data_IF_322765873524
#
_entry.id   IF_322765873524
#
_cell.length_a   1.000
_cell.length_b   1.000
_cell.length_c   1.000
_cell.angle_alpha   90.00
_cell.angle_beta   90.00
_cell.angle_gamma   90.00
#
_symmetry.space_group_name_H-M   'P 1'
#
loop_
_entity.id
_entity.type
_entity.pdbx_description
1 polymer ?
#
# COMPACT_ATOMS: atom_id res chain seq x y z
N UNK A 1 -67.86 8.60 14.05
CA UNK A 1 -67.53 7.78 14.75
C UNK A 1 -66.60 6.34 13.99
N UNK A 2 -65.36 6.57 13.83
CA UNK A 2 -64.69 5.43 13.71
C UNK A 2 -64.24 4.43 14.22
N UNK A 3 -64.08 2.79 14.60
CA UNK A 3 -64.06 2.21 15.75
C UNK A 3 -62.52 2.41 16.47
N UNK A 4 -62.34 1.75 17.50
CA UNK A 4 -61.04 1.91 18.09
C UNK A 4 -60.42 0.62 18.04
N UNK A 5 -59.52 0.21 17.13
CA UNK A 5 -58.83 -0.94 17.16
C UNK A 5 -57.69 -1.34 17.83
N UNK A 6 -58.25 -2.72 18.89
CA UNK A 6 -57.50 -2.92 20.23
C UNK A 6 -56.03 -3.53 19.66
N UNK A 7 -54.91 -3.12 20.52
CA UNK A 7 -53.66 -4.22 20.15
C UNK A 7 -54.05 -5.23 20.24
N UNK A 8 -52.59 -5.84 19.89
CA UNK A 8 -52.15 -7.59 19.37
C UNK A 8 -52.07 -7.66 20.91
N UNK A 9 -52.35 -8.97 21.12
CA UNK A 9 -51.60 -10.33 22.49
C UNK A 9 -50.38 -10.14 22.63
N UNK A 10 -49.38 -10.03 23.37
CA UNK A 10 -48.12 -9.89 23.12
C UNK A 10 -47.94 -12.07 23.70
N UNK A 11 -47.78 -12.83 22.66
CA UNK A 11 -47.75 -13.91 22.91
C UNK A 11 -45.80 -14.26 23.72
N UNK A 12 -46.27 -14.54 25.60
CA UNK A 12 -45.08 -14.96 26.26
C UNK A 12 -44.81 -16.28 25.80
N UNK A 13 -43.46 -16.39 25.02
CA UNK A 13 -42.57 -17.83 24.62
C UNK A 13 -41.23 -17.44 25.54
N UNK A 14 -41.56 -18.33 26.40
CA UNK A 14 -40.34 -18.40 27.35
C UNK A 14 -38.93 -18.73 26.33
N UNK A 15 -38.10 -17.77 26.18
CA UNK A 15 -36.68 -18.13 25.92
C UNK A 15 -35.63 -18.73 26.27
N UNK A 16 -35.91 -19.88 25.93
CA UNK A 16 -34.77 -20.87 27.02
C UNK A 16 -33.59 -20.01 26.73
N UNK A 17 -32.62 -19.89 27.97
CA UNK A 17 -31.65 -19.02 28.09
C UNK A 17 -30.57 -20.24 28.54
N UNK A 18 -30.20 -21.16 28.11
CA UNK A 18 -29.03 -22.13 27.59
C UNK A 18 -28.10 -22.80 25.92
N UNK A 19 -28.16 -21.41 25.51
CA UNK A 19 -27.05 -21.82 24.73
C UNK A 19 -25.56 -21.18 24.86
N UNK A 20 -24.81 -21.49 25.90
CA UNK A 20 -23.51 -21.49 26.20
C UNK A 20 -22.56 -21.73 24.67
N UNK A 21 -22.89 -21.90 23.58
CA UNK A 21 -21.73 -21.83 22.65
C UNK A 21 -20.43 -21.96 23.49
N UNK A 22 -19.44 -22.86 23.63
CA UNK A 22 -18.38 -22.96 24.29
C UNK A 22 -17.39 -21.17 23.59
N UNK A 23 -17.35 -20.10 24.35
CA UNK A 23 -16.47 -19.23 24.02
C UNK A 23 -15.17 -19.74 23.40
N UNK A 24 -14.85 -19.75 22.39
CA UNK A 24 -13.85 -19.86 21.12
C UNK A 24 -13.33 -18.70 21.48
N UNK A 25 -12.09 -18.77 22.23
CA UNK A 25 -10.83 -17.72 22.31
C UNK A 25 -11.02 -17.16 20.71
N UNK A 26 -11.39 -15.61 20.90
CA UNK A 26 -11.24 -14.92 19.25
C UNK A 26 -9.83 -15.29 18.66
N UNK A 27 -10.08 -16.38 17.42
CA UNK A 27 -8.70 -16.57 16.95
C UNK A 27 -7.87 -15.02 16.50
N UNK A 28 -6.56 -15.34 17.09
CA UNK A 28 -6.19 -14.25 17.01
C UNK A 28 -5.65 -13.74 15.19
N UNK A 29 -6.27 -12.14 15.06
CA UNK A 29 -6.29 -11.76 13.49
C UNK A 29 -5.29 -11.36 13.19
N UNK A 30 -4.30 -11.91 12.51
CA UNK A 30 -2.99 -11.90 11.41
C UNK A 30 -3.30 -11.23 10.62
N UNK A 31 -2.69 -9.80 9.67
CA UNK A 31 -3.13 -9.55 8.34
C UNK A 31 -1.57 -10.67 7.69
N UNK A 32 -2.93 -10.65 6.06
CA UNK A 32 -2.23 -11.48 5.65
C UNK A 32 -0.94 -11.83 4.59
N UNK A 33 -0.11 -10.56 4.75
CA UNK A 33 1.18 -10.59 4.39
C UNK A 33 2.19 -10.81 6.04
N UNK A 34 1.96 -11.02 6.93
CA UNK A 34 2.61 -11.30 8.10
C UNK A 34 2.27 -12.84 8.45
N UNK A 35 0.79 -13.52 7.83
CA UNK A 35 0.82 -15.03 8.37
C UNK A 35 1.50 -15.35 6.95
N UNK A 36 1.54 -14.94 5.97
CA UNK A 36 2.07 -15.80 4.91
C UNK A 36 3.42 -16.53 4.84
N UNK A 37 3.76 -18.11 4.44
CA UNK A 37 4.51 -18.39 4.54
C UNK A 37 5.91 -18.37 3.35
N UNK A 38 5.70 -17.92 2.53
CA UNK A 38 5.92 -17.43 1.01
C UNK A 38 7.03 -17.27 1.72
N UNK A 39 8.42 -17.39 0.68
CA UNK A 39 9.29 -16.72 0.91
C UNK A 39 9.89 -15.60 0.05
N UNK A 40 8.95 -15.45 -0.85
CA UNK A 40 8.79 -14.03 -1.83
C UNK A 40 6.89 -13.57 -1.44
N UNK A 41 6.89 -12.87 -0.55
CA UNK A 41 5.12 -12.42 -0.86
C UNK A 41 4.76 -11.16 -1.90
N UNK A 42 3.74 -11.57 -2.00
CA UNK A 42 3.55 -10.30 -3.43
C UNK A 42 2.66 -9.24 -2.83
N UNK A 43 2.74 -8.07 -3.41
CA UNK A 43 1.46 -6.87 -3.10
C UNK A 43 1.02 -6.84 -4.51
N UNK A 44 -0.28 -5.61 -4.84
CA UNK A 44 -0.44 -4.95 -6.07
C UNK A 44 -0.63 -3.72 -5.81
N UNK A 45 0.40 -2.87 -6.27
CA UNK A 45 0.48 -1.63 -5.96
C UNK A 45 -0.16 -0.15 -7.26
N UNK A 46 -1.10 0.74 -6.78
CA UNK A 46 -1.22 1.70 -7.56
C UNK A 46 -2.57 1.59 -8.57
N UNK A 47 -3.23 0.18 -7.33
CA UNK A 47 -5.25 0.20 -8.41
C UNK A 47 -5.86 1.05 -8.36
N UNK A 48 -5.30 2.10 -7.08
CA UNK A 48 -6.55 3.17 -7.22
C UNK A 48 -6.49 4.95 -7.65
N UNK A 49 -4.92 4.82 -8.82
CA UNK A 49 -5.03 5.72 -9.31
C UNK A 49 -4.90 5.37 -10.75
N UNK A 50 -5.25 6.20 -11.88
CA UNK A 50 -5.02 6.67 -13.58
C UNK A 50 -3.65 6.25 -13.54
N UNK A 51 -3.84 5.12 -14.86
CA UNK A 51 -2.18 5.06 -15.68
C UNK A 51 -1.64 3.51 -14.09
N UNK A 52 -2.40 4.05 -13.37
CA UNK A 52 -1.32 2.72 -12.11
C UNK A 52 -0.14 3.16 -12.24
N UNK A 53 1.20 2.32 -12.01
CA UNK A 53 2.29 3.28 -12.06
C UNK A 53 3.08 3.42 -13.45
N UNK A 54 2.22 3.09 -14.62
CA UNK A 54 2.98 4.08 -16.25
C UNK A 54 2.55 5.05 -16.52
N UNK A 55 3.52 5.99 -16.72
CA UNK A 55 3.29 7.01 -17.23
C UNK A 55 3.16 7.32 -18.50
N UNK A 56 1.99 7.12 -19.34
CA UNK A 56 1.54 6.07 -20.58
C UNK A 56 0.32 6.66 -21.19
N UNK A 57 0.32 6.89 -22.61
CA UNK A 57 -0.89 7.08 -23.37
C UNK A 57 -1.85 6.38 -23.76
N UNK A 58 -1.21 4.76 -23.23
CA UNK A 58 -1.88 3.72 -23.70
C UNK A 58 -3.17 3.38 -23.56
N UNK A 59 -3.89 2.94 -24.22
CA UNK A 59 -5.37 2.70 -23.90
C UNK A 59 -5.23 1.90 -22.92
N UNK A 60 -4.88 0.65 -22.81
CA UNK A 60 -4.87 -0.01 -21.88
C UNK A 60 -4.63 -0.36 -19.75
N UNK A 61 -4.38 1.37 -20.00
CA UNK A 61 -4.03 1.77 -18.76
C UNK A 61 -4.97 1.66 -17.79
N UNK A 62 -4.98 1.63 -16.28
CA UNK A 62 -6.25 1.94 -15.59
C UNK A 62 -7.25 3.54 -15.52
N UNK A 63 -8.19 2.85 -15.67
CA UNK A 63 -9.51 4.12 -15.74
C UNK A 63 -9.81 4.85 -14.22
N UNK A 64 -9.41 3.97 -13.67
CA UNK A 64 -10.39 4.47 -11.85
C UNK A 64 -11.57 4.15 -12.10
N UNK A 65 -12.28 3.06 -12.23
CA UNK A 65 -13.65 2.90 -12.22
C UNK A 65 -13.65 1.96 -10.95
N UNK A 66 -14.80 1.81 -10.41
CA UNK A 66 -15.25 1.38 -9.30
C UNK A 66 -15.03 -0.58 -9.01
N UNK A 67 -15.73 -0.77 -10.24
CA UNK A 67 -15.71 -2.53 -10.67
C UNK A 67 -14.22 -3.11 -11.81
N UNK A 68 -13.83 -1.69 -12.02
CA UNK A 68 -12.11 -2.50 -12.50
C UNK A 68 -11.36 -2.55 -11.29
N UNK A 69 -11.50 -1.79 -10.12
CA UNK A 69 -10.54 -1.75 -8.89
C UNK A 69 -11.02 -3.30 -8.27
N UNK A 70 -12.54 -3.43 -8.41
CA UNK A 70 -13.02 -4.26 -7.49
C UNK A 70 -12.58 -6.00 -8.54
N UNK A 71 -12.81 -6.05 -9.67
CA UNK A 71 -12.41 -6.81 -10.55
C UNK A 71 -10.80 -7.24 -10.53
N UNK A 72 -10.03 -6.69 -10.95
CA UNK A 72 -8.69 -6.62 -10.78
C UNK A 72 -8.36 -6.95 -9.28
N UNK A 73 -8.82 -6.06 -7.91
CA UNK A 73 -8.37 -6.81 -6.46
C UNK A 73 -9.06 -8.54 -6.48
N UNK A 74 -9.89 -8.74 -7.28
CA UNK A 74 -10.62 -10.31 -6.98
C UNK A 74 -9.74 -11.02 -7.94
N UNK A 75 -9.36 -10.93 -8.68
CA UNK A 75 -7.81 -11.39 -9.46
C UNK A 75 -6.83 -11.58 -8.68
N UNK A 76 -6.32 -10.58 -8.42
CA UNK A 76 -4.86 -10.85 -7.33
C UNK A 76 -5.39 -11.62 -6.15
N UNK A 77 -6.61 -11.56 -5.69
CA UNK A 77 -7.00 -12.63 -4.67
C UNK A 77 -6.90 -14.27 -5.17
N UNK A 78 -7.38 -14.39 -6.49
CA UNK A 78 -7.17 -15.63 -6.78
C UNK A 78 -5.95 -16.06 -7.40
N UNK A 79 -5.46 -15.25 -7.12
CA UNK A 79 -3.84 -15.46 -7.72
C UNK A 79 -2.98 -15.87 -6.35
N UNK A 80 -3.88 -15.98 -5.85
CA UNK A 80 -3.30 -15.83 -4.29
C UNK A 80 -2.03 -14.58 -3.65
N UNK A 81 -2.18 -13.74 -4.14
CA UNK A 81 -1.20 -12.44 -3.93
C UNK A 81 -2.19 -11.92 -2.33
N UNK A 82 -1.06 -11.63 -1.16
CA UNK A 82 -1.71 -10.98 -0.26
C UNK A 82 -1.62 -9.87 0.07
N UNK A 83 -1.67 -8.95 -1.02
CA UNK A 83 -2.43 -7.79 -0.74
C UNK A 83 -1.91 -6.69 -1.55
N UNK A 84 -3.22 -5.53 -1.43
CA UNK A 84 -2.94 -4.47 -2.40
C UNK A 84 -3.15 -3.18 -1.74
N UNK A 85 -1.57 -2.27 -2.07
CA UNK A 85 -1.84 -1.36 -1.47
C UNK A 85 -1.49 0.08 -2.79
N UNK A 86 -2.88 1.25 -2.32
CA UNK A 86 -3.17 2.10 -2.90
C UNK A 86 -2.19 3.10 -2.93
N UNK A 87 -2.08 4.00 -4.02
CA UNK A 87 -0.99 5.71 -3.88
C UNK A 87 -1.44 6.17 -3.13
N UNK A 88 -0.85 7.30 -2.06
CA UNK A 88 -1.65 8.47 -1.47
C UNK A 88 -1.95 9.52 -2.86
N UNK A 89 -2.65 9.85 -3.54
CA UNK A 89 -2.48 11.07 -4.57
C UNK A 89 -4.21 11.74 -4.18
N UNK A 90 -3.79 13.02 -4.20
CA UNK A 90 -5.10 14.08 -4.58
C UNK A 90 -4.78 15.11 -5.57
N UNK A 91 -3.91 14.79 -6.43
CA UNK A 91 -3.71 16.30 -7.68
C UNK A 91 -2.66 15.24 -8.52
N UNK A 92 -2.52 15.50 -9.89
CA UNK A 92 -2.26 14.84 -10.98
C UNK A 92 -0.72 15.40 -11.38
N UNK A 93 -0.07 14.85 -12.26
CA UNK A 93 1.35 15.56 -12.38
C UNK A 93 1.58 16.64 -13.27
N UNK A 94 0.07 16.40 -13.96
CA UNK A 94 0.29 17.42 -15.21
C UNK A 94 0.76 16.26 -16.15
N UNK A 95 1.60 17.47 -17.73
CA UNK A 95 1.86 16.78 -18.61
C UNK A 95 0.12 15.85 -19.48
N UNK A 96 0.86 15.51 -20.92
CA UNK A 96 -0.20 15.11 -21.72
C UNK A 96 -1.08 13.75 -21.21
N UNK A 97 -0.70 12.73 -20.14
CA UNK A 97 -2.05 12.41 -19.15
C UNK A 97 -2.22 12.62 -17.92
N UNK A 98 -1.75 13.42 -17.93
CA UNK A 98 -2.09 14.20 -16.59
C UNK A 98 -2.13 12.65 -15.05
N UNK A 99 -1.02 12.36 -14.96
CA UNK A 99 -0.45 10.89 -14.57
C UNK A 99 -1.27 10.84 -12.89
N UNK A 100 -1.94 9.60 -12.52
CA UNK A 100 -2.88 10.19 -11.10
C UNK A 100 -3.53 11.10 -10.78
N UNK A 101 -4.35 11.63 -11.93
CA UNK A 101 -5.07 12.44 -11.89
C UNK A 101 -6.57 12.26 -11.08
N UNK A 102 -6.81 11.03 -11.56
CA UNK A 102 -8.31 10.57 -11.25
C UNK A 102 -7.52 9.74 -10.07
N UNK A 103 -8.27 9.62 -8.78
CA UNK A 103 -7.74 8.91 -7.98
C UNK A 103 -8.93 8.26 -6.82
N UNK A 104 -9.05 7.45 -6.60
CA UNK A 104 -9.79 7.02 -5.08
C UNK A 104 -9.00 7.64 -4.11
N UNK A 105 -9.83 8.21 -2.72
CA UNK A 105 -9.50 8.19 -1.59
C UNK A 105 -9.50 7.29 -0.35
N UNK A 106 -8.19 6.93 -0.28
CA UNK A 106 -7.83 5.15 0.57
C UNK A 106 -8.44 4.90 1.28
N UNK A 107 -8.80 4.94 2.06
CA UNK A 107 -9.50 5.01 3.40
C UNK A 107 -10.91 4.02 2.73
N UNK A 108 -11.74 5.14 2.33
CA UNK A 108 -12.87 4.45 1.71
C UNK A 108 -12.65 3.86 0.67
N UNK A 109 -11.78 3.51 -0.46
CA UNK A 109 -11.50 2.66 -1.23
C UNK A 109 -10.54 1.37 -0.41
N UNK A 110 -10.13 1.24 0.69
CA UNK A 110 -10.26 0.11 1.16
C UNK A 110 -10.79 -0.62 1.95
N UNK A 111 -11.95 0.01 2.42
CA UNK A 111 -13.30 -0.41 3.25
C UNK A 111 -14.07 -1.30 1.88
N UNK A 112 -14.00 -0.47 1.02
CA UNK A 112 -15.13 -1.22 0.13
C UNK A 112 -14.65 -2.42 -0.30
N UNK A 113 -13.20 -2.29 -0.58
CA UNK A 113 -12.26 -3.73 -1.62
C UNK A 113 -12.52 -4.53 -0.09
N UNK A 114 -12.38 -4.31 1.08
CA UNK A 114 -12.61 -5.51 1.85
C UNK A 114 -13.65 -5.67 2.38
N UNK A 115 -14.67 -5.19 1.99
CA UNK A 115 -16.17 -5.92 1.81
C UNK A 115 -16.80 -6.77 0.60
N UNK A 116 -15.33 -6.54 -0.22
CA UNK A 116 -15.50 -7.68 -1.95
C UNK A 116 -14.89 -8.34 -1.64
N UNK A 117 -13.97 -8.78 -0.94
CA UNK A 117 -12.51 -9.39 -1.04
C UNK A 117 -12.83 -10.62 0.48
N UNK A 118 -12.06 -11.83 0.63
CA UNK A 118 -12.22 -12.73 1.75
C UNK A 118 -11.05 -12.87 2.29
N UNK A 119 -10.09 -13.33 1.41
CA UNK A 119 -8.46 -13.33 2.07
C UNK A 119 -7.23 -12.22 1.96
N UNK A 120 -7.08 -11.58 0.96
CA UNK A 120 -6.10 -10.41 0.76
C UNK A 120 -6.22 -9.26 1.30
N UNK A 121 -5.08 -9.00 1.79
CA UNK A 121 -4.84 -7.39 2.51
C UNK A 121 -5.18 -6.75 1.92
N UNK A 122 -5.91 -5.51 2.44
CA UNK A 122 -6.31 -4.12 2.14
C UNK A 122 -5.50 -3.02 2.71
N UNK A 123 -4.71 -2.47 1.89
CA UNK A 123 -3.84 -1.07 2.95
C UNK A 123 -4.45 0.22 2.27
N UNK A 124 -4.81 1.05 3.23
CA UNK A 124 -4.28 2.62 2.75
C UNK A 124 -3.32 3.39 3.36
N UNK A 125 -3.12 4.32 2.00
CA UNK A 125 -1.75 4.97 2.17
C UNK A 125 -2.36 6.45 2.73
N UNK A 126 -1.29 7.56 3.05
CA UNK A 126 -2.19 8.47 3.34
C UNK A 126 -0.56 9.10 3.28
N UNK A 127 -0.93 10.34 3.42
CA UNK A 127 0.14 11.92 4.11
C UNK A 127 -0.15 12.26 5.51
N UNK A 128 0.45 11.95 6.11
CA UNK A 128 0.37 12.33 7.83
C UNK A 128 -0.09 13.69 7.85
N UNK A 129 0.20 14.72 7.31
CA UNK A 129 -0.56 16.38 7.09
C UNK A 129 -1.87 15.86 6.98
N UNK A 130 -2.25 15.31 6.21
CA UNK A 130 -4.14 15.48 5.56
C UNK A 130 -4.94 14.82 6.55
N UNK A 131 -4.50 13.83 7.57
CA UNK A 131 -5.46 13.78 8.45
C UNK A 131 -5.34 13.47 9.88
N UNK A 132 -5.81 13.77 10.85
CA UNK A 132 -5.86 14.62 12.10
C UNK A 132 -5.73 12.48 12.20
N UNK A 133 -4.79 12.36 13.84
CA UNK A 133 -5.03 11.17 14.13
C UNK A 133 -6.04 10.25 15.12
N UNK A 134 -6.65 11.30 15.48
CA UNK A 134 -7.79 11.05 15.90
C UNK A 134 -8.99 10.00 14.90
N UNK A 135 -9.32 11.10 14.07
CA UNK A 135 -9.62 10.56 12.79
C UNK A 135 -9.57 9.09 12.01
N UNK A 136 -8.11 9.03 11.55
CA UNK A 136 -7.68 8.11 11.37
C UNK A 136 -7.52 6.67 12.38
N UNK A 137 -7.15 6.60 13.96
CA UNK A 137 -7.33 6.04 14.28
C UNK A 137 -9.21 4.84 14.37
N UNK A 138 -10.44 5.84 14.02
CA UNK A 138 -11.61 5.61 14.15
C UNK A 138 -11.64 4.79 12.90
N UNK A 139 -11.16 5.13 11.62
CA UNK A 139 -10.94 4.66 10.25
C UNK A 139 -10.27 3.82 10.32
N UNK A 140 -9.72 3.66 10.92
CA UNK A 140 -8.83 2.10 10.96
C UNK A 140 -9.14 1.32 11.51
N UNK A 141 -9.37 1.44 12.71
CA UNK A 141 -10.44 0.44 13.58
C UNK A 141 -12.10 -0.01 12.61
N UNK A 142 -12.43 0.73 11.85
CA UNK A 142 -13.78 0.27 11.29
C UNK A 142 -13.31 -0.41 10.07
N UNK A 143 -12.28 0.12 9.39
CA UNK A 143 -12.02 -0.88 8.07
C UNK A 143 -11.47 -2.40 8.37
N UNK A 144 -10.65 -2.20 9.78
CA UNK A 144 -10.28 -3.86 10.08
C UNK A 144 -11.38 -4.26 10.80
N UNK A 145 -12.49 -4.32 11.24
CA UNK A 145 -13.56 -4.72 11.42
C UNK A 145 -14.49 -5.22 10.03
N UNK A 146 -14.45 -4.16 9.12
CA UNK A 146 -14.79 -4.87 7.95
C UNK A 146 -14.30 -5.55 7.14
N UNK A 147 -12.73 -5.62 7.31
CA UNK A 147 -11.80 -6.36 6.72
C UNK A 147 -11.88 -8.18 7.22
N UNK A 148 -12.34 -7.85 8.54
CA UNK A 148 -12.03 -9.52 9.86
C UNK A 148 -10.65 -9.44 10.07
N UNK A 149 -9.80 -8.14 10.16
CA UNK A 149 -8.17 -8.10 10.66
C UNK A 149 -7.30 -8.06 9.67
N UNK A 150 -7.80 -7.82 8.35
CA UNK A 150 -6.95 -7.67 6.77
C UNK A 150 -6.57 -6.39 6.55
N UNK A 151 -7.00 -5.67 7.14
CA UNK A 151 -6.44 -3.91 7.04
C UNK A 151 -4.92 -3.40 7.10
N UNK A 152 -4.16 -3.04 6.57
CA UNK A 152 -3.25 -2.64 6.73
C UNK A 152 -2.77 -0.92 6.76
N UNK A 153 -2.03 -0.30 7.24
CA UNK A 153 -2.04 1.26 6.92
C UNK A 153 -0.65 1.25 6.78
N UNK A 154 -0.37 1.96 5.29
CA UNK A 154 0.86 3.06 4.93
C UNK A 154 1.04 3.98 5.42
N UNK A 155 2.05 4.71 5.87
CA UNK A 155 2.06 5.41 6.82
C UNK A 155 3.19 6.24 5.65
N UNK A 156 3.04 7.86 5.34
CA UNK A 156 3.96 8.36 4.41
C UNK A 156 3.88 10.30 5.61
N UNK A 157 5.23 10.09 5.75
CA UNK A 157 5.58 11.25 6.32
C UNK A 157 5.00 12.70 5.58
N UNK A 158 4.61 13.11 4.28
CA UNK A 158 4.19 13.52 3.24
C UNK A 158 5.38 14.17 2.37
N UNK A 159 5.39 13.99 1.11
CA UNK A 159 6.54 15.11 0.25
C UNK A 159 6.28 15.74 -0.65
N UNK A 160 4.84 15.80 -0.95
CA UNK A 160 4.53 16.90 -2.51
C UNK A 160 3.81 17.44 -1.49
N UNK A 161 4.30 18.67 -1.41
CA UNK A 161 4.19 20.24 -0.97
C UNK A 161 3.02 20.41 -1.72
N UNK A 162 2.73 20.09 -3.15
CA UNK A 162 1.36 20.89 -3.54
C UNK A 162 0.53 20.16 -3.37
N UNK A 163 0.18 18.96 -2.83
CA UNK A 163 -0.88 18.18 -2.07
C UNK A 163 -1.20 18.85 -1.00
N UNK A 164 -0.23 18.68 -0.02
CA UNK A 164 -0.31 19.12 1.44
C UNK A 164 -1.13 20.52 1.46
N UNK A 165 -0.11 21.59 0.39
CA UNK A 165 -1.03 22.84 -0.18
C UNK A 165 -2.72 23.00 0.10
N UNK A 166 -3.57 21.69 -0.64
CA UNK A 166 -4.79 21.94 -0.72
C UNK A 166 -5.72 21.54 0.90
N UNK A 167 -4.80 21.38 1.86
CA UNK A 167 -5.05 21.08 3.03
C UNK A 167 -4.96 22.44 4.02
N UNK A 168 -4.49 23.13 3.69
CA UNK A 168 -4.17 24.20 3.79
C UNK A 168 -3.18 23.89 5.21
N UNK A 169 -2.05 23.35 5.04
CA UNK A 169 -1.31 23.16 5.85
C UNK A 169 0.29 23.18 5.02
N UNK A 170 1.21 24.23 5.86
CA UNK A 170 2.32 24.33 5.19
C UNK A 170 3.27 23.11 5.16
N UNK A 171 4.08 22.66 4.38
CA UNK A 171 5.02 21.69 4.20
C UNK A 171 6.11 21.93 5.02
N UNK A 172 6.43 21.55 5.99
CA UNK A 172 7.58 21.19 7.24
C UNK A 172 8.65 20.57 6.51
N UNK A 173 10.07 21.28 6.92
CA UNK A 173 11.22 20.10 6.61
C UNK A 173 11.27 18.87 6.44
N UNK A 174 12.18 18.24 6.02
CA UNK A 174 12.03 16.75 6.05
C UNK A 174 11.91 16.14 7.79
N UNK A 175 13.15 16.07 8.31
CA UNK A 175 12.78 15.75 9.28
C UNK A 175 11.92 16.35 10.71
N UNK A 176 12.13 17.14 10.59
CA UNK A 176 10.45 17.63 11.16
C UNK A 176 9.13 16.61 11.01
N UNK A 177 8.72 16.62 9.40
CA UNK A 177 8.00 15.53 8.98
C UNK A 177 7.76 14.65 9.86
N UNK A 178 8.89 13.88 10.00
CA UNK A 178 8.71 12.53 10.49
C UNK A 178 8.75 12.69 12.46
N UNK A 179 9.79 13.66 12.72
CA UNK A 179 8.67 13.91 14.04
C UNK A 179 7.42 14.20 14.49
N UNK A 180 6.54 14.92 13.42
CA UNK A 180 5.16 15.09 13.64
C UNK A 180 4.27 13.35 13.48
N UNK A 181 5.35 12.53 12.59
CA UNK A 181 4.73 11.03 12.33
C UNK A 181 4.54 10.34 13.31
N UNK A 182 6.21 10.82 14.22
CA UNK A 182 6.28 9.63 15.29
C UNK A 182 5.17 9.85 16.53
N UNK A 183 4.69 11.52 16.55
CA UNK A 183 3.98 11.53 17.58
C UNK A 183 2.48 11.47 17.15
N UNK A 184 2.02 11.21 16.04
CA UNK A 184 0.81 10.83 15.31
C UNK A 184 0.84 9.41 15.33
N UNK A 185 1.35 8.47 14.90
CA UNK A 185 1.16 7.26 15.13
C UNK A 185 1.06 6.59 16.73
N UNK A 186 2.10 7.76 17.65
CA UNK A 186 2.29 7.33 19.12
C UNK A 186 0.63 7.71 19.84
N UNK A 187 0.33 8.59 19.19
CA UNK A 187 -1.49 8.83 19.75
C UNK A 187 -2.37 8.00 18.86
N UNK A 188 -1.90 7.56 17.68
CA UNK A 188 -2.92 6.54 17.18
C UNK A 188 -3.16 5.29 18.44
N UNK A 189 -1.61 4.60 18.46
CA UNK A 189 -1.30 3.53 18.96
C UNK A 189 -2.23 3.16 20.56
N UNK A 190 -2.25 4.79 21.02
CA UNK A 190 -2.78 4.91 22.31
C UNK A 190 -4.38 4.57 22.12
N UNK A 191 -4.99 5.64 21.14
CA UNK A 191 -6.14 5.20 20.73
C UNK A 191 -6.65 3.85 20.48
N UNK A 192 -5.97 2.79 20.11
CA UNK A 192 -6.22 1.38 19.95
C UNK A 192 -6.15 0.49 21.15
N UNK A 193 -5.54 1.40 21.76
CA UNK A 193 -4.78 0.25 22.94
C UNK A 193 -5.32 0.63 24.09
N UNK A 194 -5.49 1.37 24.87
CA UNK A 194 -5.84 2.10 26.21
C UNK A 194 -7.44 2.19 26.06
N UNK A 195 -7.47 1.62 27.67
CA UNK A 195 -9.18 1.24 27.26
C UNK A 195 -9.68 2.84 28.58
N UNK A 196 -11.10 3.12 27.41
CA UNK A 196 -11.44 4.27 28.15
C UNK A 196 -11.14 5.62 28.11
N UNK A 197 -11.45 6.79 28.62
CA UNK A 197 -10.97 8.22 28.77
C UNK A 197 -9.94 8.39 28.49
N UNK A 198 -8.62 8.87 28.07
CA UNK A 198 -7.34 9.42 28.25
C UNK A 198 -6.77 10.87 28.18
N UNK A 199 -5.95 11.31 28.50
CA UNK A 199 -5.35 12.18 27.78
C UNK A 199 -4.59 12.55 27.32
N UNK A 200 -4.08 12.74 26.20
CA UNK A 200 -2.70 12.76 25.18
C UNK A 200 -1.67 14.18 24.68
N UNK A 201 -0.63 14.41 25.79
CA UNK A 201 0.34 15.30 25.03
C UNK A 201 1.44 15.11 24.62
N UNK A 202 1.80 15.07 23.48
CA UNK A 202 2.43 14.79 22.56
C UNK A 202 3.77 16.00 22.03
N UNK A 203 4.71 16.44 21.52
CA UNK A 203 5.17 17.14 20.93
C UNK A 203 4.53 17.97 19.55
N UNK A 204 3.66 17.27 18.95
CA UNK A 204 2.95 17.84 18.01
C UNK A 204 1.60 17.57 17.97
N UNK A 205 0.96 17.39 19.10
CA UNK A 205 -0.42 16.85 19.18
C UNK A 205 -0.82 16.75 20.56
N UNK A 206 -1.96 17.74 21.12
CA UNK A 206 -2.54 17.98 22.41
C UNK A 206 -4.22 17.77 22.37
N UNK A 207 -4.14 16.44 22.75
CA UNK A 207 -6.02 15.99 22.85
C UNK A 207 -6.98 15.43 24.03
N UNK A 208 -7.48 16.35 24.90
CA UNK A 208 -7.49 15.77 26.13
C UNK A 208 -8.91 15.16 25.61
N UNK A 209 -9.40 14.39 26.74
CA UNK A 209 -10.65 13.19 26.69
C UNK A 209 -10.41 12.22 25.09
N UNK A 210 -9.36 11.71 24.88
CA UNK A 210 -8.94 10.84 23.61
C UNK A 210 -10.48 9.77 24.23
N UNK A 211 -10.57 8.95 23.21
CA UNK A 211 -11.38 8.02 23.22
C UNK A 211 -11.72 7.16 22.01
N UNK A 212 -11.62 5.95 21.61
CA UNK A 212 -11.90 5.44 20.45
C UNK A 212 -12.11 3.60 20.88
N UNK A 213 -13.77 3.77 20.45
CA UNK A 213 -14.15 2.13 20.36
C UNK A 213 -15.02 2.23 19.35
N UNK A 214 -15.26 1.02 18.91
CA UNK A 214 -14.17 0.08 18.91
C UNK A 214 -13.11 -0.10 18.79
N UNK A 215 -12.16 -0.88 19.07
CA UNK A 215 -10.95 -1.37 19.19
C UNK A 215 -10.70 -2.31 17.72
N UNK A 216 -9.51 -1.91 17.54
CA UNK A 216 -9.19 -2.90 16.13
C UNK A 216 -9.33 -4.80 16.21
N UNK A 217 -9.62 -5.42 15.41
CA UNK A 217 -9.57 -6.81 16.24
C UNK A 217 -8.36 -7.10 15.95
N UNK A 218 -7.04 -6.59 14.84
CA UNK A 218 -5.57 -7.11 14.84
C UNK A 218 -5.10 -6.54 16.48
N UNK A 219 -4.34 -7.45 16.95
CA UNK A 219 -3.42 -7.14 18.15
C UNK A 219 -1.87 -7.18 18.11
N UNK A 220 -1.23 -5.68 18.34
CA UNK A 220 -2.22 -4.39 19.71
C UNK A 220 -2.81 -3.89 18.51
N UNK A 221 -2.64 -3.23 17.69
CA UNK A 221 -2.84 -3.05 16.59
C UNK A 221 -2.67 -3.61 15.20
N UNK A 222 -3.59 -3.03 13.87
CA UNK A 222 -3.50 -2.98 12.89
C UNK A 222 -1.95 -3.15 11.64
N UNK A 223 -1.95 -3.94 11.02
CA UNK A 223 -0.36 -4.06 10.38
C UNK A 223 -0.12 -2.25 9.93
N UNK A 224 1.02 -2.30 10.10
CA UNK A 224 1.71 -0.79 9.66
C UNK A 224 3.20 -0.96 8.93
N UNK A 225 2.91 0.24 7.39
CA UNK A 225 3.56 0.08 6.56
C UNK A 225 4.26 1.45 6.42
N UNK A 226 5.10 1.51 6.20
CA UNK A 226 6.05 2.59 6.05
C UNK A 226 6.80 2.62 4.92
N UNK A 227 6.84 4.21 3.69
CA UNK A 227 7.49 4.14 2.28
C UNK A 227 8.79 4.92 2.69
N UNK A 228 9.42 5.22 3.57
CA UNK A 228 10.48 5.92 3.98
C UNK A 228 11.78 5.08 3.88
N UNK A 229 12.56 6.23 2.61
CA UNK A 229 14.04 5.58 2.06
C UNK A 229 15.14 6.65 2.40
N UNK A 230 14.78 7.52 3.32
CA UNK A 230 15.74 8.10 3.90
C UNK A 230 16.55 7.95 5.59
N UNK A 231 17.67 8.21 5.41
CA UNK A 231 18.26 7.82 6.98
C UNK A 231 16.98 8.04 7.90
N UNK A 232 16.42 9.00 7.87
CA UNK A 232 14.98 8.99 9.05
C UNK A 232 13.82 8.65 9.01
N UNK A 233 13.36 8.35 7.32
CA UNK A 233 12.37 7.61 7.04
C UNK A 233 12.36 5.33 7.72
N UNK A 234 13.66 5.27 7.27
CA UNK A 234 14.24 4.03 8.14
C UNK A 234 14.14 3.89 9.55
N UNK A 235 14.58 5.17 10.24
CA UNK A 235 14.41 5.19 11.21
C UNK A 235 12.97 4.79 12.29
N UNK A 236 12.51 5.72 11.60
CA UNK A 236 11.14 6.11 11.83
C UNK A 236 10.38 4.28 11.45
N UNK A 237 10.17 3.81 10.35
CA UNK A 237 9.87 2.34 9.68
C UNK A 237 10.48 1.13 10.88
N UNK A 238 11.67 1.32 11.26
CA UNK A 238 12.28 0.36 11.92
C UNK A 238 11.24 0.66 13.57
N UNK A 239 11.04 1.86 13.95
CA UNK A 239 10.76 2.66 15.27
C UNK A 239 9.00 2.12 15.34
N UNK A 240 8.67 1.63 13.91
CA UNK A 240 6.76 1.92 14.24
C UNK A 240 6.25 0.48 13.02
N UNK A 241 7.00 0.44 11.96
CA UNK A 241 6.16 -0.10 10.95
C UNK A 241 6.37 -1.86 10.89
N UNK A 242 5.54 -2.92 10.72
CA UNK A 242 6.25 -4.22 10.33
C UNK A 242 6.44 -4.51 9.26
N UNK A 243 5.89 -3.03 7.95
CA UNK A 243 6.63 -3.37 6.85
C UNK A 243 7.15 -2.26 6.67
N UNK A 244 8.83 -1.98 5.28
CA UNK A 244 9.22 -1.55 4.57
C UNK A 244 8.83 -0.95 3.54
N UNK A 245 8.22 -0.45 2.50
CA UNK A 245 8.22 -0.46 1.61
C UNK A 245 9.83 0.28 0.85
N UNK A 246 10.69 -0.13 0.34
CA UNK A 246 12.22 0.59 -0.51
C UNK A 246 11.74 0.31 -1.93
N UNK A 247 12.41 1.79 -2.49
CA UNK A 247 12.33 2.42 -3.04
C UNK A 247 13.76 2.35 -3.97
N UNK A 248 14.60 1.21 -5.04
CA UNK A 248 15.68 1.84 -5.13
C UNK A 248 16.15 1.42 -6.45
N UNK A 249 17.19 1.72 -6.92
CA UNK A 249 17.84 1.67 -8.50
C UNK A 249 17.75 0.34 -9.01
N UNK A 250 18.38 -0.57 -8.29
CA UNK A 250 18.55 -2.15 -8.44
C UNK A 250 18.35 -2.85 -7.56
N UNK A 251 18.52 -4.23 -7.27
CA UNK A 251 17.76 -5.21 -6.48
C UNK A 251 19.17 -5.52 -5.15
N UNK A 252 20.40 -5.18 -6.03
CA UNK A 252 21.44 -4.78 -4.97
C UNK A 252 21.39 -3.94 -3.78
N UNK A 253 20.87 -2.51 -4.81
CA UNK A 253 20.97 -1.48 -3.60
C UNK A 253 19.34 -1.87 -2.81
N UNK A 254 18.30 -2.01 -3.18
CA UNK A 254 17.58 -2.78 -2.08
C UNK A 254 17.46 -3.85 -1.40
N UNK A 255 18.72 -4.32 -1.58
CA UNK A 255 19.50 -5.74 -0.27
C UNK A 255 20.21 -4.84 0.60
N UNK A 256 20.99 -3.87 0.54
CA UNK A 256 21.85 -3.15 1.66
C UNK A 256 21.20 -2.27 2.27
N UNK A 257 19.80 -1.94 1.54
CA UNK A 257 18.48 -0.83 2.15
C UNK A 257 17.62 -1.99 3.23
N UNK A 258 17.37 -3.42 2.40
CA UNK A 258 16.77 -4.23 3.73
C UNK A 258 17.90 -4.81 4.60
N UNK A 259 19.14 -5.21 4.87
CA UNK A 259 20.09 -5.07 5.32
C UNK A 259 19.99 -4.54 6.80
N UNK A 260 20.35 -2.95 6.32
CA UNK A 260 20.18 -1.56 7.12
C UNK A 260 19.06 -1.93 7.70
N UNK A 261 17.95 -1.40 7.41
CA UNK A 261 16.27 -1.29 7.79
C UNK A 261 16.32 -2.41 8.67
N UNK A 262 16.88 -3.57 8.57
CA UNK A 262 16.35 -4.97 9.62
C UNK A 262 17.02 -4.84 10.40
N UNK A 263 18.69 -4.13 10.67
CA UNK A 263 19.36 -4.10 11.43
C UNK A 263 19.37 -3.04 12.67
N UNK A 264 18.17 -1.66 12.20
CA UNK A 264 17.68 -0.74 13.06
C UNK A 264 16.49 -1.20 13.27
N UNK A 265 16.00 -1.97 12.96
CA UNK A 265 14.79 -3.07 13.55
C UNK A 265 14.95 -3.51 15.03
N UNK A 266 16.05 -4.45 14.69
CA UNK A 266 16.53 -5.57 15.96
C UNK A 266 17.20 -4.53 16.97
N UNK A 267 17.96 -3.53 16.42
CA UNK A 267 18.47 -2.84 17.60
C UNK A 267 17.24 -2.35 18.57
N UNK A 268 16.19 -1.90 17.86
CA UNK A 268 15.26 -1.83 19.01
C UNK A 268 14.09 -2.86 19.07
N UNK A 269 14.81 -4.37 19.01
CA UNK A 269 13.79 -5.28 19.85
C UNK A 269 12.90 -5.76 18.77
N UNK A 270 13.12 -5.34 17.57
CA UNK A 270 11.57 -5.53 16.61
C UNK A 270 12.01 -6.35 15.27
N UNK A 271 11.24 -7.18 14.79
CA UNK A 271 10.91 -7.52 13.26
C UNK A 271 10.16 -6.52 12.26
N UNK A 272 11.08 -6.82 11.36
CA UNK A 272 10.45 -5.42 10.07
C UNK A 272 10.82 -6.25 8.86
N UNK A 273 9.86 -6.79 8.28
CA UNK A 273 9.81 -7.02 6.89
C UNK A 273 10.33 -6.43 5.55
N UNK A 274 10.69 -6.60 4.65
CA UNK A 274 11.00 -5.26 3.98
C UNK A 274 10.20 -5.32 2.47
N UNK A 275 9.87 -4.94 1.50
CA UNK A 275 9.77 -5.27 0.25
C UNK A 275 9.86 -4.32 -0.30
N UNK A 276 10.25 -4.79 -1.67
CA UNK A 276 10.49 -3.76 -3.23
C UNK A 276 9.79 -3.93 -3.78
N UNK A 277 9.86 -2.78 -5.16
CA UNK A 277 8.67 -2.70 -5.98
C UNK A 277 9.29 -3.07 -7.56
N UNK A 278 8.01 -4.08 -7.84
CA UNK A 278 8.50 -3.92 -9.29
C UNK A 278 7.81 -4.23 -10.41
N UNK A 279 8.09 -3.80 -11.64
CA UNK A 279 7.24 -3.68 -12.87
C UNK A 279 7.32 -5.06 -13.53
N UNK A 280 6.04 -5.53 -14.32
CA UNK A 280 6.23 -6.63 -15.05
C UNK A 280 5.98 -6.47 -15.96
N UNK A 281 6.97 -6.82 -17.17
CA UNK A 281 6.44 -6.99 -18.51
C UNK A 281 7.16 -8.30 -19.02
N UNK A 282 6.14 -9.18 -19.17
CA UNK A 282 6.20 -10.94 -19.45
C UNK A 282 5.93 -10.96 -20.90
N UNK A 283 7.01 -11.07 -21.97
CA UNK A 283 6.37 -11.38 -23.53
C UNK A 283 7.19 -13.07 -23.52
N UNK A 284 6.63 -13.67 -24.70
CA UNK A 284 7.48 -14.71 -25.48
C UNK A 284 9.07 -14.70 -25.44
N UNK A 285 9.30 -13.58 -25.79
CA UNK A 285 11.02 -13.57 -26.23
C UNK A 285 11.36 -12.13 -25.41
N UNK A 286 12.27 -11.96 -25.15
CA UNK A 286 12.77 -10.96 -24.44
C UNK A 286 13.17 -9.81 -25.92
N UNK A 287 13.46 -9.72 -26.74
CA UNK A 287 13.18 -8.84 -27.78
C UNK A 287 11.43 -8.10 -28.07
N UNK A 288 10.68 -8.81 -27.78
CA UNK A 288 9.01 -8.38 -27.48
C UNK A 288 8.76 -7.92 -26.49
N UNK A 289 9.57 -8.47 -25.20
CA UNK A 289 8.91 -7.14 -24.20
C UNK A 289 9.97 -6.25 -23.89
N UNK A 290 11.59 -6.43 -24.27
CA UNK A 290 12.01 -5.32 -24.41
C UNK A 290 11.32 -3.99 -25.78
N UNK A 291 10.62 -4.52 -26.88
CA UNK A 291 10.37 -3.72 -27.84
C UNK A 291 8.59 -3.38 -27.26
N UNK A 292 7.90 -3.74 -26.47
CA UNK A 292 6.76 -3.39 -25.78
C UNK A 292 7.37 -2.16 -24.65
N UNK A 293 8.32 -2.56 -23.84
CA UNK A 293 9.17 -1.24 -23.22
C UNK A 293 9.06 0.23 -23.88
N UNK A 294 9.87 -0.19 -25.49
CA UNK A 294 10.34 0.94 -25.95
C UNK A 294 9.31 1.62 -26.47
N UNK A 295 7.97 0.58 -27.04
CA UNK A 295 6.92 1.55 -27.05
C UNK A 295 6.16 2.50 -26.12
N UNK A 296 6.17 1.91 -24.95
CA UNK A 296 5.49 2.29 -23.87
C UNK A 296 6.13 3.46 -23.23
N UNK A 297 6.77 3.38 -23.75
CA UNK A 297 8.02 3.85 -22.13
C UNK A 297 8.73 5.26 -23.04
N UNK A 298 8.89 5.37 -24.29
CA UNK A 298 9.64 6.62 -25.59
C UNK A 298 9.05 7.01 -26.70
N UNK A 299 7.76 5.82 -27.19
CA UNK A 299 6.91 6.37 -28.45
C UNK A 299 5.60 7.11 -27.72
N UNK A 300 5.44 6.72 -26.43
CA UNK A 300 3.85 6.80 -25.43
C UNK A 300 3.76 7.45 -24.32
N UNK A 301 5.10 7.44 -24.01
CA UNK A 301 5.34 7.67 -22.61
C UNK A 301 5.48 9.82 -22.44
N UNK A 302 4.89 10.06 -21.16
CA UNK A 302 4.42 11.20 -20.59
C UNK A 302 5.82 12.01 -19.98
N UNK A 303 6.68 12.33 -21.45
CA UNK A 303 8.03 12.85 -20.65
C UNK A 303 7.62 14.20 -20.17
N UNK A 304 6.45 15.07 -20.48
CA UNK A 304 6.35 16.39 -19.55
C UNK A 304 5.82 16.12 -18.49
N UNK A 305 5.05 15.00 -18.03
CA UNK A 305 4.46 14.86 -16.37
C UNK A 305 5.65 14.11 -15.81
N UNK A 306 6.33 13.19 -16.11
CA UNK A 306 7.87 13.27 -15.48
C UNK A 306 8.43 13.93 -15.44
N UNK A 307 8.63 14.85 -16.21
CA UNK A 307 9.84 16.50 -15.77
C UNK A 307 9.05 16.85 -14.64
N UNK A 308 7.67 17.20 -14.64
CA UNK A 308 7.43 18.00 -13.26
C UNK A 308 7.03 16.71 -12.44
N UNK A 309 6.95 15.63 -12.70
CA UNK A 309 7.02 14.28 -10.91
C UNK A 309 8.80 14.79 -10.27
N UNK A 310 9.54 14.74 -11.53
CA UNK A 310 11.26 14.93 -11.41
C UNK A 310 11.21 16.13 -10.46
N UNK A 311 10.92 17.16 -11.09
CA UNK A 311 11.04 18.67 -10.20
C UNK A 311 10.34 18.45 -9.02
N UNK A 312 9.44 17.72 -8.84
CA UNK A 312 8.93 17.85 -6.96
C UNK A 312 9.73 17.03 -6.32
N UNK A 313 10.63 16.06 -6.77
CA UNK A 313 11.36 15.20 -6.45
C UNK A 313 12.66 15.66 -6.14
N UNK A 314 13.29 16.23 -7.42
CA UNK A 314 14.61 16.90 -7.15
C UNK A 314 14.46 18.19 -8.08
N UNK A 315 14.20 19.64 -7.20
CA UNK A 315 14.11 20.60 -7.60
C UNK A 315 15.11 20.91 -8.37
N UNK A 316 14.71 21.47 -9.53
CA UNK A 316 16.01 21.55 -11.00
C UNK A 316 16.44 20.55 -11.62
N UNK A 317 15.84 19.21 -11.41
CA UNK A 317 15.90 17.52 -12.03
C UNK A 317 17.03 17.56 -13.22
N UNK A 318 17.15 18.25 -13.99
CA UNK A 318 17.45 18.61 -15.77
C UNK A 318 19.35 18.61 -14.83
N UNK A 319 19.44 19.56 -14.22
CA UNK A 319 20.72 20.31 -13.89
C UNK A 319 20.82 19.71 -12.81
N UNK A 320 20.14 18.66 -11.37
CA UNK A 320 20.57 18.48 -10.67
C UNK A 320 21.81 16.54 -10.97
N UNK A 321 20.63 16.17 -12.30
CA UNK A 321 20.77 14.69 -12.68
C UNK A 321 21.72 14.61 -13.79
N UNK A 322 22.31 15.46 -14.38
CA UNK A 322 22.70 15.43 -15.94
C UNK A 322 22.09 14.27 -16.85
N UNK A 323 23.34 13.71 -16.81
CA UNK A 323 23.12 12.47 -18.20
C UNK A 323 22.45 11.53 -17.24
N UNK A 324 22.07 11.11 -16.15
CA UNK A 324 21.33 10.65 -15.46
C UNK A 324 19.81 10.80 -15.85
N UNK A 325 19.30 12.15 -15.98
CA UNK A 325 18.08 12.38 -15.94
C UNK A 325 17.04 11.96 -16.99
N UNK A 326 17.38 11.36 -18.40
CA UNK A 326 16.69 10.26 -19.06
C UNK A 326 16.49 9.08 -18.73
N UNK A 327 17.34 7.93 -18.01
CA UNK A 327 17.58 6.99 -17.52
C UNK A 327 16.42 6.73 -16.19
N UNK A 328 16.54 7.78 -15.32
CA UNK A 328 15.69 8.10 -14.19
C UNK A 328 14.19 8.72 -14.74
N UNK A 329 13.73 9.22 -15.87
CA UNK A 329 12.74 9.91 -16.57
C UNK A 329 12.12 8.54 -17.28
N UNK A 330 12.47 7.68 -17.94
CA UNK A 330 12.25 6.68 -18.10
C UNK A 330 11.65 5.40 -17.34
N UNK A 331 13.14 5.38 -16.12
CA UNK A 331 12.15 4.03 -15.56
C UNK A 331 11.06 4.70 -14.77
N UNK A 332 10.69 6.33 -14.21
CA UNK A 332 9.67 6.72 -13.34
C UNK A 332 8.46 6.61 -14.61
N UNK A 333 8.42 6.56 -15.67
CA UNK A 333 7.51 6.54 -17.00
C UNK A 333 7.12 4.89 -17.09
N UNK A 334 8.49 3.87 -16.94
CA UNK A 334 7.83 3.00 -17.06
C UNK A 334 7.26 2.39 -16.27
N UNK A 335 7.18 2.06 -14.75
CA UNK A 335 7.20 1.60 -13.60
C UNK A 335 7.03 2.81 -11.97
N UNK A 336 7.19 3.54 -12.30
CA UNK A 336 7.01 4.65 -11.21
C UNK A 336 8.01 4.92 -10.25
N UNK A 337 9.97 4.59 -10.97
CA UNK A 337 11.05 4.01 -10.15
C UNK A 337 10.62 2.68 -9.79
N UNK A 338 10.41 2.11 -10.21
CA UNK A 338 10.29 0.28 -9.93
C UNK A 338 11.27 -0.32 -10.51
N UNK A 339 12.01 -1.26 -10.21
CA UNK A 339 12.54 -1.78 -10.86
C UNK A 339 11.86 -2.98 -11.77
N UNK A 340 12.75 -3.12 -13.06
CA UNK A 340 11.83 -3.64 -13.87
C UNK A 340 11.94 -5.55 -13.68
N UNK A 341 10.95 -6.09 -13.74
CA UNK A 341 11.11 -7.48 -14.40
C UNK A 341 10.39 -7.61 -15.82
N UNK A 342 11.93 -7.59 -17.00
CA UNK A 342 11.54 -7.76 -18.20
C UNK A 342 11.68 -8.51 -18.97
N UNK A 343 11.30 -9.31 -19.81
CA UNK A 343 11.96 -10.76 -20.76
C UNK A 343 10.97 -12.05 -20.19
N UNK A 344 11.14 -12.76 -20.75
CA UNK A 344 10.60 -14.39 -20.78
C UNK A 344 9.90 -14.98 -19.60
N UNK A 345 8.66 -15.34 -19.24
CA UNK A 345 8.65 -15.86 -18.07
C UNK A 345 9.63 -16.46 -16.85
N UNK A 346 11.21 -17.18 -17.64
CA UNK A 346 12.12 -17.69 -16.72
C UNK A 346 12.76 -16.24 -16.58
N UNK A 347 13.27 -15.46 -17.14
CA UNK A 347 13.84 -14.31 -16.95
C UNK A 347 13.13 -14.12 -16.05
N UNK A 348 11.64 -13.31 -15.52
CA UNK A 348 10.99 -12.93 -14.41
C UNK A 348 11.00 -13.83 -13.46
N UNK A 349 11.38 -14.77 -13.47
CA UNK A 349 11.24 -15.84 -12.09
C UNK A 349 12.56 -15.79 -11.84
N UNK A 350 13.75 -15.51 -12.80
CA UNK A 350 14.72 -15.03 -12.13
C UNK A 350 15.77 -14.15 -11.57
N UNK A 351 14.74 -13.01 -11.80
CA UNK A 351 15.08 -11.82 -11.48
C UNK A 351 13.55 -11.65 -10.12
N UNK A 352 12.48 -12.69 -9.72
CA UNK A 352 12.00 -12.74 -8.65
C UNK A 352 12.74 -13.10 -7.67
N UNK A 353 13.51 -14.48 -7.89
CA UNK A 353 14.84 -14.95 -7.18
C UNK A 353 15.96 -14.35 -6.87
N UNK A 354 16.61 -13.16 -7.39
CA UNK A 354 17.22 -11.90 -7.25
C UNK A 354 17.00 -11.24 -6.07
N UNK A 355 15.50 -10.96 -6.00
CA UNK A 355 14.72 -9.91 -4.82
C UNK A 355 14.91 -11.08 -3.80
N UNK A 356 14.46 -12.02 -3.73
CA UNK A 356 14.25 -13.13 -2.36
C UNK A 356 15.67 -13.89 -2.18
N UNK A 357 16.94 -13.64 -2.93
CA UNK A 357 18.18 -13.51 -2.47
C UNK A 357 19.22 -12.62 -1.96
N UNK A 358 18.96 -11.22 -2.05
CA UNK A 358 19.07 -9.84 -1.78
C UNK A 358 18.62 -9.90 -0.60
N UNK A 359 17.63 -10.74 -0.02
CA UNK A 359 17.04 -10.61 1.26
C UNK A 359 15.67 -9.75 1.18
N UNK A 360 14.94 -9.44 0.53
CA UNK A 360 13.69 -9.03 0.80
C UNK A 360 12.57 -9.95 0.75
N UNK A 361 11.56 -9.95 1.73
CA UNK A 361 10.72 -10.58 1.93
C UNK A 361 9.52 -10.31 1.02
N UNK A 362 9.57 -9.49 0.22
CA UNK A 362 8.21 -9.55 -0.95
C UNK A 362 8.67 -8.33 -1.73
N UNK A 363 8.04 -8.44 -2.37
CA UNK A 363 7.61 -7.26 -3.69
C UNK A 363 6.34 -6.99 -3.93
N UNK A 364 5.93 -6.00 -4.36
CA UNK A 364 4.98 -5.19 -4.91
C UNK A 364 5.19 -4.95 -6.21
N UNK A 365 4.20 -5.47 -7.18
CA UNK A 365 3.72 -5.55 -8.41
C UNK A 365 3.16 -4.73 -9.10
N UNK A 366 3.48 -4.07 -10.24
CA UNK A 366 2.74 -3.58 -11.09
C UNK A 366 2.83 -3.94 -12.30
N UNK A 367 1.96 -3.53 -13.61
CA UNK A 367 1.71 -3.81 -14.75
C UNK A 367 1.56 -2.37 -15.81
N UNK A 368 1.43 -2.29 -16.91
CA UNK A 368 0.55 -1.53 -18.07
C UNK A 368 -0.51 -1.82 -17.99
N UNK A 369 -1.24 -2.84 -18.19
CA UNK A 369 -2.26 -3.40 -17.96
C UNK A 369 -2.28 -4.57 -16.78
N UNK A 370 -3.28 -4.10 -15.74
CA UNK A 370 -3.30 -4.90 -14.61
C UNK A 370 -4.59 -6.02 -14.67
N UNK A 371 -5.12 -6.15 -15.34
CA UNK A 371 -6.01 -7.10 -15.04
C UNK A 371 -5.19 -8.58 -16.74
N UNK A 372 -4.82 -7.69 -17.79
CA UNK A 372 -3.89 -9.16 -18.14
C UNK A 372 -3.02 -9.34 -17.71
N UNK A 373 -2.17 -8.23 -17.37
CA UNK A 373 -0.36 -9.28 -16.22
C UNK A 373 -0.68 -9.80 -15.17
N UNK A 374 -2.13 -9.85 -14.43
CA UNK A 374 -2.73 -10.83 -13.43
C UNK A 374 -3.07 -12.26 -14.14
N UNK A 375 -3.49 -12.15 -15.04
CA UNK A 375 -4.14 -13.28 -15.61
C UNK A 375 -3.02 -13.84 -16.18
N UNK A 376 -1.79 -13.37 -16.57
CA UNK A 376 -0.52 -13.69 -17.71
C UNK A 376 0.42 -14.49 -15.86
N UNK A 377 0.33 -13.50 -14.97
CA UNK A 377 0.73 -14.21 -14.02
C UNK A 377 0.23 -15.36 -13.14
N UNK A 378 -1.08 -15.32 -13.37
CA UNK A 378 -1.68 -16.36 -12.27
C UNK A 378 -1.68 -17.70 -13.61
N UNK A 379 -1.77 -17.64 -14.84
CA UNK A 379 -1.35 -18.91 -15.51
C UNK A 379 0.20 -18.98 -15.81
N UNK A 380 0.83 -18.38 -15.63
CA UNK A 380 2.17 -18.45 -16.37
C UNK A 380 3.24 -18.76 -15.10
N UNK A 381 3.20 -17.04 -14.49
CA UNK A 381 4.45 -17.04 -13.25
C UNK A 381 4.00 -17.92 -12.44
N UNK A 382 2.99 -17.73 -11.77
CA UNK A 382 2.55 -18.51 -10.14
C UNK A 382 2.95 -20.15 -10.60
N UNK A 383 3.29 -21.05 -10.96
CA UNK A 383 3.16 -22.10 -11.61
C UNK A 383 5.14 -21.94 -11.60
N UNK A 384 5.63 -21.21 -11.79
CA UNK A 384 7.27 -21.25 -12.28
C UNK A 384 7.87 -20.66 -11.06
N UNK A 385 6.99 -19.84 -10.31
CA UNK A 385 7.32 -19.32 -9.07
C UNK A 385 7.06 -20.16 -7.92
N UNK A 386 6.17 -21.63 -7.93
CA UNK A 386 5.47 -22.62 -7.31
C UNK A 386 7.40 -23.14 -7.32
N UNK A 387 7.53 -23.62 -8.41
CA UNK A 387 8.60 -24.63 -9.35
C UNK A 387 9.94 -23.94 -8.65
N UNK A 388 10.08 -22.69 -8.35
CA UNK A 388 11.32 -21.84 -7.91
C UNK A 388 11.21 -21.86 -6.50
N UNK A 389 10.68 -22.67 -5.80
CA UNK A 389 10.35 -22.27 -3.89
C UNK A 389 10.24 -21.09 -3.76
N UNK A 390 9.99 -19.92 -4.14
CA UNK A 390 9.53 -18.88 -4.02
C UNK A 390 7.66 -18.99 -3.68
N UNK A 391 6.82 -19.85 -4.03
CA UNK A 391 5.65 -19.69 -3.37
C UNK A 391 5.69 -21.57 -3.30
N UNK A 392 4.56 -21.52 -1.89
CA UNK A 392 3.96 -22.90 -1.78
C UNK A 392 2.83 -23.40 -2.43
#
# INVERSE_FOLDING_TARGET
MPALLKPPTVCDTACDKNDQSPDMAPTERIHPLKRSPHRLKLGVFGLNVSNGCAMTDRPDTLKVEWDESVRITQLAEQAGIEAVIPVARWKGMGGNVNFNHRNFETFTWAAGLAAKTEEIGVFATFHVPTVHPVRAAKEVATIDHISGGRFGLNIVAGWNEREIAMFGVPQKEHDIRYDVADDWISLCKELWTVEGEFDYSGPHFQSPGCYSEPKPLQRPWPALMSAGNSARGQAFAAAHADFNFVVAKDVTAAGEVAASGRKLARDLGREMQIFGQAYIVCRDTEKEAQDFVREYVYERGDWVGVRNLLDVLVPNSQSALGDGWEAMAANLIAGYGAIPLVGTPEQIIDGMLAFADAGLDGITLSWVNYEEGLLQFQNTLLPLMKQAGLRQ
#
